data_IF_153875107723
#
_entry.id   IF_153875107723
#
_cell.length_a   1.000
_cell.length_b   1.000
_cell.length_c   1.000
_cell.angle_alpha   90.00
_cell.angle_beta   90.00
_cell.angle_gamma   90.00
#
_symmetry.space_group_name_H-M   'P 1'
#
loop_
_entity.id
_entity.type
_entity.pdbx_description
1 polymer ?
#
# COMPACT_ATOMS: atom_id res chain seq x y z
N UNK A 1 1.80 35.39 45.79
CA UNK A 1 1.84 33.54 46.25
C UNK A 1 1.44 33.08 44.97
N UNK A 2 2.48 32.32 44.35
CA UNK A 2 2.54 31.72 43.54
C UNK A 2 1.52 30.12 43.87
N UNK A 3 0.35 29.94 43.53
CA UNK A 3 -0.07 28.60 43.68
C UNK A 3 0.91 27.93 42.63
N UNK A 4 1.27 26.52 43.33
CA UNK A 4 2.07 25.76 42.67
C UNK A 4 0.79 24.86 42.45
N UNK A 5 0.90 24.60 40.78
CA UNK A 5 0.37 23.29 40.57
C UNK A 5 0.55 22.14 40.98
N UNK A 6 -0.12 21.58 41.63
CA UNK A 6 0.61 19.71 41.97
C UNK A 6 0.54 19.23 40.77
N UNK A 7 1.60 19.31 39.90
CA UNK A 7 1.21 17.86 38.92
C UNK A 7 1.32 16.77 39.75
N UNK A 8 0.39 16.13 39.29
CA UNK A 8 -0.12 14.92 39.46
C UNK A 8 1.24 14.24 38.53
N UNK A 9 2.02 13.23 38.72
CA UNK A 9 2.78 12.40 38.49
C UNK A 9 2.42 11.82 37.05
N UNK A 10 3.34 11.81 35.84
CA UNK A 10 2.65 11.08 35.12
C UNK A 10 2.41 9.79 34.85
N UNK A 11 1.35 9.28 34.55
CA UNK A 11 0.99 7.93 34.57
C UNK A 11 2.14 7.32 33.95
N UNK A 12 3.18 5.75 34.72
CA UNK A 12 3.63 5.26 33.98
C UNK A 12 2.81 3.95 33.44
N UNK A 13 2.97 3.76 31.78
CA UNK A 13 2.05 2.86 31.45
C UNK A 13 2.35 1.22 32.12
N UNK A 14 1.41 0.74 32.47
CA UNK A 14 1.31 -0.79 33.16
C UNK A 14 2.48 -1.49 32.09
N UNK A 15 2.20 -3.06 32.59
CA UNK A 15 2.74 -3.67 31.21
C UNK A 15 2.13 -4.08 30.78
N UNK A 16 2.26 -4.17 28.98
CA UNK A 16 1.45 -4.93 27.49
C UNK A 16 0.99 -6.25 27.86
N UNK A 17 -0.65 -6.19 28.17
CA UNK A 17 -0.92 -7.36 28.17
C UNK A 17 -0.48 -8.47 27.08
N UNK A 18 -0.37 -9.29 27.32
CA UNK A 18 -0.34 -10.55 26.27
C UNK A 18 -1.19 -10.65 25.29
N UNK A 19 -1.30 -9.63 23.77
CA UNK A 19 -2.00 -10.07 23.14
C UNK A 19 -1.25 -10.79 21.36
N UNK A 20 -2.29 -11.67 20.73
CA UNK A 20 -2.32 -12.26 19.66
C UNK A 20 -3.21 -11.94 18.99
N UNK A 21 -2.33 -12.07 17.31
CA UNK A 21 -3.67 -11.04 16.37
C UNK A 21 -4.20 -12.22 16.28
N UNK A 22 -5.88 -12.28 15.98
CA UNK A 22 -6.73 -13.21 15.80
C UNK A 22 -6.54 -14.24 15.12
N UNK A 23 -6.84 -15.78 15.16
CA UNK A 23 -6.43 -17.01 14.34
C UNK A 23 -7.55 -17.14 13.52
N UNK A 24 -7.26 -16.96 12.33
CA UNK A 24 -8.42 -17.00 10.97
C UNK A 24 -8.23 -18.63 11.11
N UNK A 25 -9.81 -19.11 10.42
CA UNK A 25 -10.22 -20.84 10.39
C UNK A 25 -9.48 -20.82 8.92
N UNK A 26 -9.37 -21.25 8.02
CA UNK A 26 -8.75 -21.72 6.93
C UNK A 26 -10.11 -22.83 6.30
N UNK A 27 -10.78 -22.41 5.37
CA UNK A 27 -11.27 -23.80 4.31
C UNK A 27 -11.57 -23.23 3.03
N UNK A 28 -12.25 -23.80 1.87
CA UNK A 28 -12.32 -23.63 0.88
C UNK A 28 -13.83 -23.72 0.08
N UNK A 29 -14.63 -22.94 -0.78
CA UNK A 29 -15.97 -23.31 -1.25
C UNK A 29 -15.50 -24.00 -2.15
N UNK A 30 -16.13 -25.38 -2.43
CA UNK A 30 -15.77 -26.20 -3.80
C UNK A 30 -15.98 -25.85 -5.00
N UNK A 31 -14.50 -25.55 -5.88
CA UNK A 31 -14.24 -25.04 -7.18
C UNK A 31 -14.01 -23.40 -7.03
N UNK A 32 -14.10 -22.91 -5.87
CA UNK A 32 -14.45 -21.23 -5.66
C UNK A 32 -13.41 -20.96 -4.74
N UNK A 33 -13.17 -19.80 -4.20
CA UNK A 33 -11.83 -19.36 -3.25
C UNK A 33 -11.88 -19.80 -2.09
N UNK A 34 -10.59 -19.87 -2.12
CA UNK A 34 -10.02 -20.17 -0.47
C UNK A 34 -10.53 -19.19 0.63
N UNK A 35 -11.05 -19.93 1.28
CA UNK A 35 -12.01 -19.17 2.73
C UNK A 35 -11.14 -19.03 3.89
N UNK A 36 -10.93 -17.47 4.69
CA UNK A 36 -10.40 -17.37 6.18
C UNK A 36 -11.50 -16.95 7.11
N UNK A 37 -12.11 -17.86 8.23
CA UNK A 37 -13.05 -16.89 9.03
C UNK A 37 -12.28 -16.70 10.29
N UNK A 38 -12.53 -15.46 11.15
CA UNK A 38 -11.86 -15.16 12.20
C UNK A 38 -13.46 -14.17 12.67
N UNK A 39 -13.33 -15.39 13.83
CA UNK A 39 -14.69 -14.65 14.81
C UNK A 39 -13.81 -13.67 16.06
N UNK A 40 -14.81 -13.37 16.03
CA UNK A 40 -14.71 -11.53 16.92
C UNK A 40 -15.43 -11.71 17.92
N UNK A 41 -16.03 -11.88 19.38
CA UNK A 41 -17.17 -11.74 19.77
C UNK A 41 -17.50 -10.68 19.90
N UNK A 42 -18.48 -10.20 20.18
CA UNK A 42 -18.84 -8.84 20.24
C UNK A 42 -18.49 -7.71 19.13
N UNK A 43 -17.79 -7.81 18.37
CA UNK A 43 -17.62 -7.31 17.04
C UNK A 43 -18.94 -7.08 15.87
N UNK A 44 -19.91 -6.12 16.49
CA UNK A 44 -21.35 -6.37 15.64
C UNK A 44 -21.63 -6.01 13.93
N UNK A 45 -20.29 -5.67 13.26
CA UNK A 45 -19.94 -5.25 11.91
C UNK A 45 -18.89 -6.53 11.36
N UNK A 46 -19.81 -7.13 10.76
CA UNK A 46 -18.88 -8.09 9.89
C UNK A 46 -17.87 -7.18 8.44
N UNK A 47 -16.51 -7.80 8.38
CA UNK A 47 -16.30 -7.02 7.31
C UNK A 47 -15.63 -8.22 6.36
N UNK A 48 -16.13 -8.16 5.17
CA UNK A 48 -15.83 -9.02 4.00
C UNK A 48 -14.32 -8.59 3.04
N UNK A 49 -13.36 -9.40 2.39
CA UNK A 49 -12.49 -9.42 1.40
C UNK A 49 -12.04 -10.14 0.73
N UNK A 50 -12.51 -9.72 -0.43
CA UNK A 50 -12.24 -10.91 -1.45
C UNK A 50 -10.60 -10.48 -2.09
N UNK A 51 -9.68 -11.01 -2.38
CA UNK A 51 -8.66 -11.14 -2.89
C UNK A 51 -8.72 -11.77 -4.07
N UNK A 52 -8.37 -10.75 -5.22
CA UNK A 52 -8.47 -11.59 -6.50
C UNK A 52 -6.74 -11.35 -7.05
N UNK A 53 -6.35 -12.25 -7.21
CA UNK A 53 -4.88 -12.47 -7.94
C UNK A 53 -5.14 -11.85 -9.25
N UNK A 54 -5.39 -10.37 -9.57
CA UNK A 54 -5.48 -9.65 -11.06
C UNK A 54 -5.51 -8.21 -10.86
N UNK A 55 -4.17 -7.38 -9.97
CA UNK A 55 -3.80 -6.68 -9.89
C UNK A 55 -3.02 -5.94 -10.86
N UNK A 56 -2.46 -4.82 -10.85
CA UNK A 56 -1.97 -4.38 -11.97
C UNK A 56 -0.49 -5.20 -12.74
N UNK A 57 0.21 -5.92 -11.55
CA UNK A 57 1.61 -6.85 -11.93
C UNK A 57 0.86 -7.37 -12.68
N UNK A 58 -0.13 -7.93 -13.21
CA UNK A 58 -0.78 -9.26 -14.09
C UNK A 58 -1.13 -8.45 -15.27
N UNK A 59 -1.82 -7.06 -15.31
CA UNK A 59 -2.51 -6.78 -16.77
C UNK A 59 -1.27 -6.89 -18.20
N UNK A 60 -2.31 -7.29 -19.02
CA UNK A 60 -1.60 -7.69 -20.21
C UNK A 60 -1.30 -6.84 -21.25
N UNK A 61 -0.42 -7.64 -22.07
CA UNK A 61 0.84 -6.95 -23.20
C UNK A 61 -0.24 -7.51 -24.37
N UNK A 62 -1.46 -7.07 -24.97
CA UNK A 62 -1.65 -7.92 -26.56
C UNK A 62 -0.76 -7.97 -27.02
N UNK A 63 -1.14 -8.62 -28.23
CA UNK A 63 -0.21 -9.27 -29.24
C UNK A 63 -0.09 -8.05 -30.72
N UNK A 64 -0.41 -7.08 -30.43
CA UNK A 64 -0.07 -5.85 -31.21
C UNK A 64 0.59 -4.64 -30.53
N UNK A 65 1.01 -5.22 -29.43
CA UNK A 65 1.94 -4.60 -28.44
C UNK A 65 1.20 -3.54 -27.52
N UNK A 66 0.06 -3.09 -27.57
CA UNK A 66 -0.51 -2.53 -26.76
C UNK A 66 -0.54 -2.95 -25.60
N UNK A 67 -0.35 -2.15 -23.97
CA UNK A 67 -0.61 -2.59 -22.95
C UNK A 67 -1.61 -2.21 -22.66
N UNK A 68 -2.03 -3.13 -21.54
CA UNK A 68 -3.49 -2.46 -20.81
C UNK A 68 -3.35 -2.18 -19.52
N UNK A 69 -2.41 -1.08 -19.37
CA UNK A 69 -1.80 -0.40 -17.98
C UNK A 69 -2.91 0.27 -17.59
N UNK A 70 -3.66 0.04 -16.35
CA UNK A 70 -4.69 1.01 -15.36
C UNK A 70 -6.42 0.39 -15.89
N UNK A 71 -5.65 -0.96 -16.74
CA UNK A 71 -7.30 -1.92 -17.02
C UNK A 71 -7.68 -2.71 -15.22
N UNK A 72 -6.55 -2.79 -14.65
CA UNK A 72 -7.04 -3.56 -13.13
C UNK A 72 -7.84 -2.33 -12.25
N UNK A 73 -7.13 -0.61 -11.87
CA UNK A 73 -8.19 0.28 -11.40
C UNK A 73 -9.36 -0.05 -12.41
N UNK A 74 -9.56 0.09 -13.27
CA UNK A 74 -10.69 0.58 -14.11
C UNK A 74 -11.82 -0.66 -14.04
N UNK A 75 -11.40 -1.80 -13.37
CA UNK A 75 -12.01 -3.14 -13.40
C UNK A 75 -12.49 -2.97 -12.63
N UNK A 76 -11.52 -2.35 -11.65
CA UNK A 76 -12.36 -2.15 -9.84
C UNK A 76 -13.03 -1.13 -9.66
N UNK A 77 -13.02 -0.25 -10.62
CA UNK A 77 -14.56 1.06 -10.03
C UNK A 77 -15.43 0.23 -11.34
N UNK A 78 -15.65 -0.55 -12.10
CA UNK A 78 -16.82 -1.00 -13.11
C UNK A 78 -17.47 -1.81 -12.33
N UNK A 79 -16.97 -2.39 -10.93
CA UNK A 79 -17.43 -3.39 -10.21
C UNK A 79 -19.02 -2.88 -9.56
N UNK A 80 -18.59 -1.46 -9.23
CA UNK A 80 -19.61 -0.34 -8.15
C UNK A 80 -20.65 0.00 -9.05
N UNK A 81 -20.53 -0.09 -10.68
CA UNK A 81 -21.15 0.49 -11.41
C UNK A 81 -22.64 -0.44 -11.84
N UNK A 82 -22.73 -1.80 -11.14
CA UNK A 82 -23.82 -2.35 -11.46
C UNK A 82 -24.01 -3.75 -11.64
N UNK A 83 -25.14 -4.47 -11.86
CA UNK A 83 -24.79 -6.07 -11.74
C UNK A 83 -25.92 -5.96 -13.25
N UNK A 84 -25.87 -7.57 -13.89
CA UNK A 84 -26.64 -7.02 -15.38
C UNK A 84 -28.10 -6.98 -15.02
N UNK A 85 -28.95 -7.27 -13.74
CA UNK A 85 -29.90 -7.12 -13.79
C UNK A 85 -30.47 -5.45 -13.12
N UNK A 86 -29.53 -4.55 -13.00
CA UNK A 86 -29.47 -3.08 -12.35
C UNK A 86 -28.38 -2.22 -12.42
N UNK A 87 -28.70 -1.15 -12.63
CA UNK A 87 -27.54 -0.30 -12.73
C UNK A 87 -27.36 0.25 -11.43
N UNK A 88 -25.62 1.03 -10.83
CA UNK A 88 -25.18 1.37 -10.07
C UNK A 88 -25.93 2.03 -9.38
N UNK A 89 -26.69 2.77 -9.28
CA UNK A 89 -27.63 3.45 -8.26
C UNK A 89 -28.60 2.65 -7.48
N UNK A 90 -29.18 1.94 -8.48
CA UNK A 90 -29.81 0.35 -7.85
C UNK A 90 -29.20 -0.65 -6.80
N UNK A 91 -28.03 -0.76 -7.21
CA UNK A 91 -26.90 -1.72 -6.80
C UNK A 91 -26.59 -0.95 -5.20
N UNK A 92 -25.81 0.28 -5.48
CA UNK A 92 -26.05 1.63 -4.36
C UNK A 92 -26.99 1.29 -3.11
N UNK A 93 -28.42 1.61 -3.66
CA UNK A 93 -29.56 1.62 -2.91
C UNK A 93 -29.95 0.25 -2.16
N UNK A 94 -29.24 -1.10 -2.88
CA UNK A 94 -29.48 -2.15 -2.71
C UNK A 94 -28.69 -2.12 -0.92
N UNK A 95 -26.70 -1.81 -1.04
CA UNK A 95 -26.68 -1.92 -0.11
C UNK A 95 -26.91 -1.17 0.98
N UNK A 96 -27.58 -0.08 0.79
CA UNK A 96 -27.67 0.89 1.67
C UNK A 96 -28.85 0.50 2.30
N UNK A 97 -29.71 -0.27 2.07
CA UNK A 97 -30.81 -0.93 2.67
C UNK A 97 -30.47 -1.67 3.67
N UNK A 98 -29.37 -2.41 3.56
CA UNK A 98 -28.66 -3.47 4.22
C UNK A 98 -27.65 -2.66 5.50
N UNK A 99 -27.36 -1.73 5.56
CA UNK A 99 -26.83 -1.20 5.72
C UNK A 99 -25.16 -1.24 5.96
N UNK A 100 -24.92 -1.53 4.21
CA UNK A 100 -23.92 -2.19 3.88
C UNK A 100 -22.97 -0.85 3.18
N UNK A 101 -21.75 -0.88 3.13
CA UNK A 101 -20.15 -0.23 2.35
C UNK A 101 -19.98 -1.33 1.55
N UNK A 102 -19.98 -0.98 -0.01
CA UNK A 102 -19.08 -1.66 -0.98
C UNK A 102 -18.09 -1.04 -1.77
N UNK A 103 -16.96 -1.18 -2.34
CA UNK A 103 -15.89 -0.68 -2.71
C UNK A 103 -15.28 -1.38 -3.11
N UNK A 104 -14.13 -1.30 -3.93
CA UNK A 104 -13.55 -2.37 -4.81
C UNK A 104 -12.03 -1.63 -4.75
N UNK A 105 -11.06 -1.85 -5.18
CA UNK A 105 -9.77 -1.16 -5.47
C UNK A 105 -8.55 -2.12 -6.50
N UNK A 106 -7.76 -1.32 -7.28
CA UNK A 106 -6.40 -2.77 -7.58
C UNK A 106 -5.49 -1.94 -7.02
N UNK A 107 -4.16 -3.23 -6.88
CA UNK A 107 -3.18 -2.10 -6.33
C UNK A 107 -2.30 -3.06 -7.32
N UNK A 108 -0.96 -3.26 -6.94
CA UNK A 108 -0.11 -3.98 -8.19
C UNK A 108 -0.27 -5.62 -7.73
N UNK A 109 -0.81 -6.11 -6.80
CA UNK A 109 -0.84 -7.53 -6.69
C UNK A 109 -2.16 -8.05 -6.54
N UNK A 110 -3.34 -7.31 -6.40
CA UNK A 110 -4.54 -7.57 -6.37
C UNK A 110 -5.35 -6.76 -6.74
N UNK A 111 -6.98 -7.20 -7.28
CA UNK A 111 -8.02 -6.82 -7.06
C UNK A 111 -8.72 -6.83 -5.96
N UNK A 112 -9.27 -6.05 -4.99
CA UNK A 112 -9.81 -6.17 -3.68
C UNK A 112 -10.99 -5.74 -3.67
N UNK A 113 -12.01 -6.17 -3.67
CA UNK A 113 -13.45 -6.00 -3.37
C UNK A 113 -13.68 -6.77 -1.95
N UNK A 114 -14.58 -5.03 -1.09
CA UNK A 114 -14.65 -4.93 0.21
C UNK A 114 -16.22 -4.82 0.43
N UNK A 115 -16.71 -5.65 1.32
CA UNK A 115 -18.16 -5.61 2.06
C UNK A 115 -17.83 -5.10 3.95
N UNK A 116 -18.39 -4.40 4.11
CA UNK A 116 -18.04 -4.26 5.60
C UNK A 116 -20.14 -4.02 5.95
N UNK A 117 -20.71 -4.68 6.81
CA UNK A 117 -22.35 -4.95 7.29
C UNK A 117 -22.76 -5.11 8.72
N UNK A 118 -23.25 -5.08 9.21
CA UNK A 118 -24.52 -5.67 10.17
C UNK A 118 -24.00 -7.19 10.28
N UNK A 119 -23.77 -8.10 11.18
CA UNK A 119 -23.42 -9.52 11.15
C UNK A 119 -24.67 -9.91 11.25
N UNK A 120 -26.06 -9.15 11.19
CA UNK A 120 -27.43 -10.02 11.12
C UNK A 120 -28.10 -9.62 10.00
N UNK A 121 -27.21 -8.83 9.09
CA UNK A 121 -27.36 -8.26 7.86
C UNK A 121 -26.46 -9.61 6.60
N UNK A 122 -24.98 -9.74 7.20
CA UNK A 122 -24.47 -10.72 6.16
C UNK A 122 -25.00 -11.48 5.33
N UNK A 123 -25.73 -12.58 5.87
CA UNK A 123 -26.16 -13.73 4.31
C UNK A 123 -26.25 -12.98 3.16
N UNK A 124 -27.54 -12.04 3.60
CA UNK A 124 -27.83 -11.53 2.38
C UNK A 124 -27.27 -10.53 1.34
N UNK A 125 -26.26 -9.83 2.39
CA UNK A 125 -24.96 -8.75 1.54
C UNK A 125 -24.25 -9.91 0.94
N UNK A 126 -23.77 -10.72 1.42
CA UNK A 126 -23.06 -11.96 1.07
C UNK A 126 -23.73 -12.54 -0.73
N UNK A 127 -25.38 -12.35 -0.62
CA UNK A 127 -25.92 -12.43 -2.07
C UNK A 127 -25.42 -11.51 -3.04
N UNK A 128 -25.82 -10.67 -2.37
CA UNK A 128 -25.84 -9.04 -3.18
C UNK A 128 -24.14 -8.77 -3.73
N UNK A 129 -22.89 -9.05 -2.24
CA UNK A 129 -21.72 -8.94 -3.02
C UNK A 129 -21.14 -10.44 -3.95
N UNK A 130 -21.98 -11.49 -3.36
CA UNK A 130 -21.55 -12.23 -4.87
C UNK A 130 -22.15 -11.96 -6.10
N UNK A 131 -23.32 -11.61 -6.58
CA UNK A 131 -23.92 -11.15 -7.81
C UNK A 131 -23.20 -9.93 -8.29
N UNK A 132 -22.40 -9.31 -7.49
CA UNK A 132 -21.61 -8.02 -8.06
C UNK A 132 -20.44 -8.61 -8.83
N UNK A 133 -19.45 -9.66 -7.81
CA UNK A 133 -18.65 -9.96 -8.43
C UNK A 133 -18.77 -11.66 -9.45
N UNK A 134 -20.03 -12.09 -9.71
CA UNK A 134 -20.04 -12.90 -10.60
C UNK A 134 -20.68 -12.29 -11.69
N UNK A 135 -21.30 -11.55 -11.77
CA UNK A 135 -22.55 -10.48 -13.32
C UNK A 135 -22.21 -9.33 -13.01
N UNK A 136 -20.85 -8.87 -12.76
CA UNK A 136 -21.39 -7.30 -13.00
C UNK A 136 -21.24 -7.17 -14.42
N UNK A 137 -22.24 -5.69 -14.61
CA UNK A 137 -22.44 -5.78 -15.97
C UNK A 137 -21.63 -5.13 -16.87
N UNK A 138 -20.22 -4.25 -16.30
CA UNK A 138 -19.39 -3.44 -17.12
C UNK A 138 -19.51 -3.01 -18.84
N UNK A 139 -20.45 -2.11 -18.44
CA UNK A 139 -21.12 -1.91 -19.64
C UNK A 139 -20.03 -0.29 -19.89
N UNK A 140 -20.65 -0.65 -21.91
CA UNK A 140 -19.41 0.35 -21.86
C UNK A 140 -19.49 1.73 -21.99
N UNK A 141 -20.95 2.00 -21.60
CA UNK A 141 -21.14 3.63 -21.48
C UNK A 141 -20.30 3.85 -20.01
N UNK A 142 -20.49 3.07 -18.81
CA UNK A 142 -19.77 3.46 -17.65
C UNK A 142 -18.28 2.89 -17.90
N UNK A 143 -17.78 2.63 -18.45
CA UNK A 143 -16.26 2.19 -18.93
C UNK A 143 -15.81 3.83 -19.75
N UNK A 144 -16.74 4.02 -20.61
CA UNK A 144 -16.22 5.32 -21.05
C UNK A 144 -16.17 6.78 -20.19
N UNK A 145 -17.19 6.58 -19.52
CA UNK A 145 -17.27 7.58 -17.73
C UNK A 145 -15.90 7.13 -17.25
N UNK A 146 -15.99 6.16 -17.13
CA UNK A 146 -14.83 6.22 -15.62
C UNK A 146 -13.21 5.94 -16.49
N UNK A 147 -13.57 5.84 -17.67
CA UNK A 147 -12.27 6.66 -18.53
C UNK A 147 -11.81 7.84 -18.37
N UNK A 148 -12.44 8.94 -18.44
CA UNK A 148 -12.97 10.28 -18.59
C UNK A 148 -12.49 10.70 -17.12
N UNK A 149 -13.26 10.32 -16.00
CA UNK A 149 -12.87 10.39 -14.37
C UNK A 149 -11.52 9.56 -13.99
N UNK A 150 -10.82 9.00 -14.40
CA UNK A 150 -9.34 8.50 -14.08
C UNK A 150 -8.52 9.59 -14.99
N UNK A 151 -8.76 9.61 -16.27
CA UNK A 151 -7.98 10.99 -16.42
C UNK A 151 -7.90 12.22 -15.63
N UNK A 152 -9.27 12.73 -15.06
CA UNK A 152 -9.01 13.74 -14.32
C UNK A 152 -7.96 13.26 -13.00
N UNK A 153 -8.52 12.21 -12.14
CA UNK A 153 -7.55 11.80 -11.37
C UNK A 153 -5.86 11.99 -11.16
N UNK A 154 -5.84 11.02 -12.89
CA UNK A 154 -4.48 11.01 -13.04
C UNK A 154 -3.76 12.34 -13.11
N UNK A 155 -4.46 13.21 -13.53
CA UNK A 155 -4.76 15.06 -13.54
C UNK A 155 -3.76 15.26 -12.53
N UNK A 156 -4.56 15.38 -11.24
CA UNK A 156 -4.63 15.51 -9.84
C UNK A 156 -3.60 14.50 -9.11
N UNK A 157 -3.04 13.62 -9.49
CA UNK A 157 -2.17 12.98 -8.85
C UNK A 157 -0.72 13.56 -9.36
N UNK A 158 -0.56 14.16 -10.65
CA UNK A 158 0.32 14.34 -11.44
C UNK A 158 0.32 15.96 -10.46
N UNK A 159 -0.15 16.81 -10.26
CA UNK A 159 -0.21 17.90 -9.49
C UNK A 159 0.09 17.51 -8.24
N UNK A 160 0.16 16.37 -7.49
CA UNK A 160 0.92 16.09 -6.13
C UNK A 160 2.18 15.96 -6.18
N UNK A 161 3.07 16.69 -5.60
CA UNK A 161 4.75 16.58 -5.30
C UNK A 161 4.85 14.99 -5.01
N UNK A 162 4.52 14.78 -3.60
CA UNK A 162 4.45 13.70 -3.44
C UNK A 162 4.44 12.53 -4.08
N UNK A 163 2.86 12.22 -4.49
CA UNK A 163 2.57 11.14 -5.59
C UNK A 163 3.71 11.14 -6.85
N UNK A 164 4.09 12.25 -7.40
CA UNK A 164 4.78 12.41 -8.03
C UNK A 164 6.20 12.02 -7.96
N UNK A 165 6.89 12.20 -6.74
CA UNK A 165 8.04 11.97 -6.74
C UNK A 165 8.02 10.19 -6.36
N UNK A 166 7.00 9.66 -5.55
CA UNK A 166 6.75 8.03 -5.46
C UNK A 166 7.02 7.46 -6.69
N UNK A 167 5.52 8.11 -7.88
CA UNK A 167 6.47 7.16 -9.18
C UNK A 167 7.79 7.64 -10.10
N UNK A 168 8.26 8.55 -9.68
CA UNK A 168 9.50 9.10 -10.10
C UNK A 168 10.04 8.09 -9.72
N UNK A 169 10.35 7.75 -8.52
CA UNK A 169 11.19 6.48 -7.73
C UNK A 169 10.94 5.63 -8.19
N UNK A 170 10.01 4.55 -8.39
CA UNK A 170 9.22 3.63 -9.16
C UNK A 170 10.09 3.78 -10.72
N UNK A 171 9.53 4.33 -11.35
CA UNK A 171 10.23 4.85 -13.01
C UNK A 171 11.77 4.15 -13.18
N UNK A 172 12.02 5.40 -12.42
CA UNK A 172 13.67 4.96 -12.33
C UNK A 172 14.43 3.58 -11.72
N UNK A 173 13.86 3.33 -10.62
CA UNK A 173 14.40 1.73 -9.34
C UNK A 173 13.69 0.92 -10.26
N UNK A 174 12.88 0.85 -11.23
CA UNK A 174 12.55 -0.40 -11.72
C UNK A 174 13.06 0.02 -13.90
N UNK A 175 13.17 -1.24 -14.45
CA UNK A 175 13.42 -1.00 -16.10
C UNK A 175 12.16 -0.82 -16.37
N UNK A 176 12.47 -0.28 -17.46
CA UNK A 176 10.98 0.41 -18.28
C UNK A 176 9.94 -0.68 -19.06
N UNK A 177 10.44 -2.15 -18.78
CA UNK A 177 9.59 -2.87 -18.88
C UNK A 177 8.57 -3.47 -17.84
N UNK A 178 9.38 -3.45 -16.90
CA UNK A 178 9.12 -3.84 -15.54
C UNK A 178 7.74 -2.99 -14.96
N UNK A 179 6.55 -3.86 -15.18
CA UNK A 179 5.02 -3.12 -14.73
C UNK A 179 5.37 -2.24 -13.54
N UNK A 180 6.40 -2.62 -12.61
CA UNK A 180 6.54 -1.73 -11.24
C UNK A 180 6.89 -0.42 -11.44
N UNK A 181 7.52 -0.11 -12.93
CA UNK A 181 8.11 0.86 -13.10
C UNK A 181 6.53 2.13 -13.64
N UNK A 182 5.52 1.61 -13.93
CA UNK A 182 4.79 2.29 -14.33
C UNK A 182 3.46 2.75 -13.26
N UNK A 183 2.56 3.78 -13.41
CA UNK A 183 1.45 4.22 -12.75
C UNK A 183 0.55 2.67 -12.02
N UNK A 184 0.18 2.26 -11.36
CA UNK A 184 -0.80 1.59 -10.86
C UNK A 184 -2.10 1.83 -11.63
N UNK A 185 -2.52 2.76 -11.63
CA UNK A 185 -3.81 3.71 -12.04
C UNK A 185 -3.58 3.56 -13.92
N UNK A 186 -2.62 3.10 -14.25
CA UNK A 186 -2.02 3.82 -15.92
C UNK A 186 -1.87 4.96 -15.82
N UNK A 187 -1.20 5.16 -17.38
CA UNK A 187 -0.94 6.85 -17.86
C UNK A 187 -2.02 7.16 -18.56
N UNK A 188 -1.83 8.64 -18.85
CA UNK A 188 -3.00 9.49 -19.50
C UNK A 188 -3.42 8.35 -20.84
N UNK A 189 -2.01 7.95 -21.52
CA UNK A 189 -2.30 7.28 -22.71
C UNK A 189 -2.60 6.22 -23.17
N UNK A 190 -2.46 5.17 -21.54
CA UNK A 190 -2.81 3.95 -21.63
C UNK A 190 -4.34 3.89 -21.46
N UNK A 191 -5.05 4.86 -20.24
CA UNK A 191 -6.29 4.65 -20.21
C UNK A 191 -7.12 5.35 -21.30
N UNK A 192 -6.80 6.42 -21.81
CA UNK A 192 -7.46 6.75 -22.99
C UNK A 192 -8.24 5.87 -24.09
N UNK A 193 -6.59 4.81 -24.21
CA UNK A 193 -7.20 3.99 -25.14
C UNK A 193 -7.68 2.57 -24.42
N UNK A 194 -8.42 2.21 -23.14
CA UNK A 194 -9.02 1.60 -22.96
C UNK A 194 -10.62 1.36 -23.09
N UNK A 195 -10.71 0.53 -23.14
CA UNK A 195 -12.66 0.23 -23.85
C UNK A 195 -13.26 -1.00 -22.92
N UNK A 196 -14.55 -0.95 -22.75
CA UNK A 196 -15.23 -1.79 -22.33
C UNK A 196 -14.83 -3.35 -22.45
N UNK A 197 -14.56 -3.70 -24.16
CA UNK A 197 -14.03 -4.79 -24.11
C UNK A 197 -12.52 -5.54 -23.59
N UNK A 198 -12.02 -4.60 -23.42
CA UNK A 198 -10.54 -4.97 -22.25
C UNK A 198 -10.80 -4.76 -20.91
N UNK A 199 -11.41 -4.58 -20.12
CA UNK A 199 -12.50 -4.52 -18.84
C UNK A 199 -13.11 -6.00 -18.65
N UNK A 200 -14.17 -6.37 -19.67
CA UNK A 200 -14.63 -7.68 -19.66
C UNK A 200 -13.73 -8.91 -19.91
N UNK A 201 -13.02 -8.74 -21.17
CA UNK A 201 -11.61 -9.81 -20.85
C UNK A 201 -10.53 -9.86 -19.78
N UNK A 202 -10.46 -8.51 -19.45
CA UNK A 202 -9.34 -9.01 -18.28
C UNK A 202 -10.01 -9.44 -17.22
N UNK A 203 -11.27 -8.75 -16.70
CA UNK A 203 -12.75 -10.02 -15.82
C UNK A 203 -12.64 -10.72 -15.77
N UNK A 204 -13.13 -11.57 -16.76
CA UNK A 204 -13.06 -12.45 -17.45
C UNK A 204 -12.26 -13.87 -17.26
N UNK A 205 -10.77 -13.04 -17.29
CA UNK A 205 -9.48 -13.88 -16.48
C UNK A 205 -9.11 -14.10 -15.77
N UNK A 206 -9.83 -13.78 -14.29
CA UNK A 206 -10.16 -13.87 -13.46
C UNK A 206 -10.54 -15.41 -12.51
N UNK A 207 -9.17 -16.31 -12.07
CA UNK A 207 -9.56 -17.10 -11.98
C UNK A 207 -10.20 -17.52 -10.19
N UNK A 208 -11.49 -18.11 -10.17
CA UNK A 208 -11.99 -17.50 -8.47
C UNK A 208 -11.70 -19.09 -7.55
N UNK A 209 -10.57 -19.95 -8.28
CA UNK A 209 -9.73 -20.82 -7.67
C UNK A 209 -8.71 -20.40 -6.72
N UNK A 210 -8.07 -19.35 -7.55
CA UNK A 210 -7.16 -18.79 -6.86
C UNK A 210 -7.54 -17.54 -5.68
N UNK A 211 -8.55 -16.99 -5.72
CA UNK A 211 -9.40 -16.04 -4.90
C UNK A 211 -9.33 -16.50 -3.30
N UNK A 212 -9.42 -15.76 -2.49
CA UNK A 212 -9.55 -15.40 -1.39
C UNK A 212 -10.32 -14.47 -0.36
N UNK A 213 -11.29 -15.40 -0.05
CA UNK A 213 -12.57 -14.62 0.77
C UNK A 213 -11.98 -14.76 2.36
N UNK A 214 -11.97 -13.44 2.89
CA UNK A 214 -11.61 -13.11 4.18
C UNK A 214 -13.43 -12.90 4.67
N UNK A 215 -13.84 -13.32 6.16
CA UNK A 215 -14.48 -12.79 6.83
C UNK A 215 -14.36 -12.82 8.68
N UNK A 216 -14.32 -11.62 8.75
CA UNK A 216 -14.37 -10.94 10.21
C UNK A 216 -15.35 -10.35 10.87
N UNK A 217 -15.70 -10.72 11.75
CA UNK A 217 -17.08 -10.87 12.63
C UNK A 217 -17.10 -11.25 13.88
N UNK A 218 -18.04 -10.45 14.71
CA UNK A 218 -19.10 -11.91 15.45
C UNK A 218 -19.90 -12.90 15.01
N UNK A 219 -19.76 -13.49 14.31
CA UNK A 219 -19.75 -14.95 13.38
C UNK A 219 -20.34 -15.91 14.40
N UNK A 220 -20.99 -15.41 15.38
CA UNK A 220 -21.57 -16.50 16.24
C UNK A 220 -22.99 -16.34 15.60
N UNK A 221 -23.63 -17.66 15.84
CA UNK A 221 -25.12 -18.32 15.44
C UNK A 221 -24.63 -17.74 13.64
N UNK A 222 -23.94 -17.95 12.63
CA UNK A 222 -24.30 -17.25 11.08
C UNK A 222 -23.33 -18.25 10.51
N UNK A 223 -24.09 -19.49 9.80
CA UNK A 223 -23.27 -20.17 8.87
C UNK A 223 -22.76 -19.92 7.61
N UNK A 224 -21.55 -19.11 8.07
CA UNK A 224 -20.66 -18.45 6.95
C UNK A 224 -20.18 -19.05 5.60
N UNK A 225 -19.84 -20.88 6.08
CA UNK A 225 -19.44 -21.26 5.16
C UNK A 225 -20.33 -21.88 4.10
N UNK A 226 -22.07 -21.95 4.85
CA UNK A 226 -22.98 -22.45 3.66
C UNK A 226 -23.17 -21.10 2.91
N UNK A 227 -23.09 -19.75 3.57
CA UNK A 227 -23.17 -18.39 3.19
C UNK A 227 -22.17 -18.25 1.87
N UNK A 228 -20.75 -18.31 2.01
CA UNK A 228 -19.70 -18.20 0.84
C UNK A 228 -20.14 -19.41 -0.06
N UNK A 229 -20.44 -20.33 0.32
CA UNK A 229 -20.46 -21.79 -0.55
C UNK A 229 -21.45 -21.03 -1.54
N UNK A 230 -22.53 -20.47 -0.90
CA UNK A 230 -24.10 -20.28 -2.09
C UNK A 230 -23.55 -18.77 -2.41
N UNK A 231 -22.58 -18.41 -2.30
CA UNK A 231 -22.32 -16.86 -2.93
C UNK A 231 -21.67 -17.38 -4.29
N UNK A 232 -20.67 -18.35 -3.78
CA UNK A 232 -19.63 -18.70 -5.02
C UNK A 232 -19.24 -19.54 -5.67
N UNK A 233 -20.58 -20.33 -5.05
CA UNK A 233 -20.81 -21.85 -5.48
C UNK A 233 -20.83 -21.66 -7.65
N UNK A 234 -20.21 -22.47 -8.55
CA UNK A 234 -20.65 -22.49 -9.95
C UNK A 234 -19.93 -21.05 -10.74
N UNK A 235 -19.05 -20.35 -9.85
CA UNK A 235 -18.33 -18.91 -10.29
C UNK A 235 -16.90 -19.48 -11.34
N UNK A 236 -16.88 -18.91 -12.15
CA UNK A 236 -15.63 -19.76 -12.92
C UNK A 236 -15.35 -19.06 -14.00
N UNK A 237 -14.20 -18.80 -14.33
CA UNK A 237 -13.39 -17.70 -14.99
C UNK A 237 -13.71 -18.27 -16.82
N UNK A 238 -13.99 -16.83 -17.55
CA UNK A 238 -14.51 -17.12 -18.87
C UNK A 238 -13.78 -16.71 -19.92
N UNK A 239 -12.26 -16.00 -19.45
CA UNK A 239 -11.34 -16.06 -20.26
C UNK A 239 -9.83 -16.48 -20.00
N UNK A 240 -9.37 -16.32 -20.72
CA UNK A 240 -7.52 -16.81 -21.00
C UNK A 240 -7.20 -16.62 -19.48
N UNK A 241 -6.10 -17.21 -18.97
CA UNK A 241 -5.33 -17.09 -17.43
C UNK A 241 -4.59 -15.80 -18.06
N UNK A 242 -4.81 -14.90 -16.70
CA UNK A 242 -3.78 -13.62 -16.98
C UNK A 242 -2.59 -14.14 -16.66
N UNK A 243 -1.14 -13.16 -16.87
CA UNK A 243 0.02 -13.68 -17.22
C UNK A 243 0.51 -13.72 -15.58
N UNK A 244 1.34 -14.48 -15.91
CA UNK A 244 2.35 -14.48 -14.42
C UNK A 244 2.64 -13.07 -14.09
N UNK A 245 2.94 -12.82 -12.60
CA UNK A 245 3.03 -11.06 -12.18
C UNK A 245 4.70 -10.89 -12.46
N UNK A 246 4.54 -10.01 -12.76
CA UNK A 246 6.27 -9.50 -12.61
C UNK A 246 7.00 -9.36 -11.72
N UNK A 247 8.00 -10.15 -11.33
CA UNK A 247 9.07 -10.56 -10.42
C UNK A 247 10.72 -9.82 -10.79
N UNK A 248 10.74 -8.44 -11.08
CA UNK A 248 11.36 -8.16 -11.88
C UNK A 248 11.91 -7.08 -10.48
N UNK A 249 13.21 -7.21 -10.01
CA UNK A 249 13.65 -6.49 -8.55
C UNK A 249 14.37 -4.79 -9.08
N UNK A 250 14.10 -4.01 -8.11
CA UNK A 250 14.62 -2.73 -7.97
C UNK A 250 16.57 -2.56 -8.47
N UNK A 251 15.92 -1.66 -8.79
CA UNK A 251 17.81 -1.20 -9.14
C UNK A 251 18.15 -0.15 -7.90
N UNK A 252 19.00 -0.23 -7.15
CA UNK A 252 19.27 0.35 -6.15
C UNK A 252 20.90 1.16 -6.30
N UNK A 253 21.02 1.83 -7.29
CA UNK A 253 22.03 2.94 -8.12
C UNK A 253 22.10 4.04 -6.98
N UNK A 254 23.43 4.46 -6.93
CA UNK A 254 23.35 5.90 -6.43
C UNK A 254 22.73 6.92 -7.65
N UNK A 255 21.48 7.75 -7.64
CA UNK A 255 21.49 8.68 -8.37
C UNK A 255 20.29 9.59 -7.94
N UNK A 256 20.63 11.68 -8.03
CA UNK A 256 19.51 12.11 -8.10
C UNK A 256 19.05 12.51 -9.28
N UNK A 257 17.19 12.67 -9.06
CA UNK A 257 16.81 12.97 -10.10
C UNK A 257 15.58 14.33 -9.77
N UNK A 258 16.29 15.38 -10.37
CA UNK A 258 15.38 16.53 -10.15
C UNK A 258 14.03 16.44 -10.93
N UNK A 259 13.22 16.61 -10.70
CA UNK A 259 11.23 16.74 -11.31
C UNK A 259 11.23 18.39 -10.85
N UNK A 260 11.46 18.81 -12.17
CA UNK A 260 11.43 19.98 -12.70
C UNK A 260 9.58 20.72 -12.75
N UNK A 261 9.85 21.42 -11.54
CA UNK A 261 8.47 22.01 -10.52
C UNK A 261 8.55 23.77 -10.78
N UNK A 262 8.56 24.12 -11.51
CA UNK A 262 9.23 25.98 -11.54
C UNK A 262 8.19 26.52 -10.50
N UNK A 263 9.17 27.77 -9.88
CA UNK A 263 8.07 28.35 -8.80
C UNK A 263 7.82 27.87 -8.17
N UNK A 264 8.21 26.64 -7.13
CA UNK A 264 7.87 25.98 -5.75
C UNK A 264 8.93 26.26 -4.88
N UNK A 265 7.83 26.20 -3.56
CA UNK A 265 8.84 27.03 -2.75
C UNK A 265 8.96 26.26 -1.76
N UNK A 266 8.49 24.59 -1.97
CA UNK A 266 8.80 23.46 -0.74
C UNK A 266 9.18 22.33 -1.83
N UNK A 267 10.40 21.18 -2.02
CA UNK A 267 11.01 20.62 -2.75
C UNK A 267 10.47 18.92 -1.87
N UNK A 268 9.81 18.55 -2.73
CA UNK A 268 9.28 17.03 -2.16
C UNK A 268 10.46 15.82 -2.74
N UNK A 269 11.07 15.50 -1.31
CA UNK A 269 12.27 14.60 -1.32
C UNK A 269 11.69 12.97 -1.10
N UNK A 270 11.95 12.38 -1.89
CA UNK A 270 12.16 10.54 -1.36
C UNK A 270 13.14 10.01 -1.95
N UNK A 271 14.03 9.07 -0.73
CA UNK A 271 14.78 8.37 -0.90
C UNK A 271 14.33 7.06 -0.95
N UNK A 272 14.80 6.02 -2.16
CA UNK A 272 14.74 4.96 -2.22
C UNK A 272 16.01 3.90 -2.29
N UNK A 273 15.85 2.44 -1.86
CA UNK A 273 16.23 1.63 -2.07
C UNK A 273 15.50 0.15 -1.91
N UNK A 274 15.96 -1.37 -2.79
CA UNK A 274 15.55 -2.46 -2.55
C UNK A 274 15.73 -2.87 -1.40
N UNK A 275 14.88 -3.47 -1.39
CA UNK A 275 14.63 -4.33 0.08
C UNK A 275 14.01 -5.65 -0.30
N UNK A 276 14.34 -6.81 0.06
CA UNK A 276 13.25 -7.94 0.27
C UNK A 276 12.06 -8.00 0.44
N UNK A 277 11.22 -9.08 0.01
CA UNK A 277 9.48 -8.85 -0.12
C UNK A 277 9.34 -9.17 1.59
N UNK A 278 8.32 -8.76 2.08
CA UNK A 278 7.56 -9.09 3.52
C UNK A 278 7.71 -11.00 4.01
N UNK A 279 7.92 -11.75 2.84
CA UNK A 279 8.26 -13.65 3.22
C UNK A 279 9.46 -13.57 3.73
N UNK A 280 10.59 -12.62 3.35
CA UNK A 280 11.91 -12.39 4.38
C UNK A 280 12.35 -12.57 5.64
N UNK A 281 13.00 -13.49 6.16
CA UNK A 281 12.77 -13.48 7.94
C UNK A 281 13.58 -11.99 8.33
N UNK A 282 14.18 -11.17 7.67
CA UNK A 282 14.74 -9.92 8.33
C UNK A 282 13.79 -9.22 7.86
N UNK A 283 12.62 -8.76 7.40
CA UNK A 283 11.36 -8.43 7.29
C UNK A 283 11.15 -7.33 8.48
N UNK A 284 11.16 -8.34 9.52
CA UNK A 284 10.92 -7.57 10.67
C UNK A 284 11.86 -6.64 11.49
N UNK A 285 13.07 -6.80 11.60
CA UNK A 285 14.06 -6.21 11.84
C UNK A 285 14.29 -4.54 10.33
N UNK A 286 14.15 -4.80 9.47
CA UNK A 286 13.96 -3.65 8.27
C UNK A 286 12.64 -3.03 8.70
N UNK A 287 11.72 -3.23 9.04
CA UNK A 287 10.81 -2.95 9.63
C UNK A 287 10.81 -1.57 11.63
N UNK A 288 12.12 -2.12 12.38
CA UNK A 288 12.14 -1.71 13.02
C UNK A 288 13.18 -0.49 12.67
N UNK A 289 14.18 -1.00 11.49
CA UNK A 289 15.31 0.28 10.94
C UNK A 289 15.08 0.96 10.66
N UNK A 290 13.35 1.47 9.85
CA UNK A 290 12.88 2.30 9.22
C UNK A 290 11.63 3.42 10.15
N UNK A 291 11.62 1.99 11.13
CA UNK A 291 10.58 2.88 12.55
C UNK A 291 11.76 3.88 12.78
N UNK A 292 12.94 3.72 13.69
CA UNK A 292 14.10 4.56 14.21
C UNK A 292 14.67 5.38 13.05
N UNK A 293 14.24 5.29 12.21
CA UNK A 293 14.77 6.35 10.81
C UNK A 293 13.66 7.21 10.90
N UNK A 294 12.14 6.91 10.86
CA UNK A 294 11.17 8.09 10.29
C UNK A 294 9.77 7.98 10.42
N UNK A 295 9.96 6.53 11.37
CA UNK A 295 8.24 5.99 11.97
C UNK A 295 7.79 6.83 12.48
N UNK A 296 8.55 7.84 13.28
CA UNK A 296 7.72 9.05 14.60
C UNK A 296 8.42 10.40 14.41
N UNK A 297 7.30 11.14 15.50
CA UNK A 297 7.75 12.75 15.36
C UNK A 297 9.30 12.44 16.43
N UNK A 298 9.82 11.39 17.08
CA UNK A 298 11.05 11.46 17.62
C UNK A 298 11.90 10.95 16.81
N UNK A 299 11.72 10.32 15.95
CA UNK A 299 12.50 9.62 14.54
C UNK A 299 13.91 10.44 14.29
N UNK A 300 15.28 9.78 14.24
CA UNK A 300 16.66 9.91 13.60
C UNK A 300 16.42 11.22 12.70
N UNK A 301 15.61 11.20 11.56
CA UNK A 301 15.12 12.43 10.54
C UNK A 301 14.53 13.15 10.72
N UNK A 302 13.01 13.18 11.69
CA UNK A 302 12.71 13.84 12.30
C UNK A 302 13.57 15.21 13.38
N UNK A 303 13.85 14.04 14.25
CA UNK A 303 14.97 14.59 15.30
C UNK A 303 15.81 15.42 14.75
N UNK A 304 16.50 15.45 13.76
CA UNK A 304 17.69 16.29 12.82
C UNK A 304 16.86 17.46 12.07
N UNK A 305 15.90 17.00 10.80
CA UNK A 305 15.59 17.78 9.88
C UNK A 305 14.36 19.06 10.34
N UNK A 306 13.89 18.24 11.33
CA UNK A 306 12.54 18.97 11.96
C UNK A 306 12.72 19.74 13.36
N UNK A 307 13.34 19.04 14.12
CA UNK A 307 13.14 19.33 15.67
C UNK A 307 14.49 20.43 15.85
N UNK A 308 15.61 20.12 14.85
CA UNK A 308 16.93 20.69 15.45
C UNK A 308 17.41 22.07 14.01
N UNK A 309 16.99 21.88 12.48
CA UNK A 309 16.87 22.67 11.47
C UNK A 309 15.88 23.44 11.24
N UNK A 310 14.32 22.70 11.56
CA UNK A 310 13.34 23.13 11.12
C UNK A 310 13.33 23.64 9.31
N UNK A 311 13.77 22.53 8.82
CA UNK A 311 13.60 22.16 7.27
C UNK A 311 12.21 22.27 6.97
N UNK A 312 11.56 21.19 7.75
CA UNK A 312 10.37 20.54 7.44
C UNK A 312 9.58 20.54 8.49
N UNK A 313 8.12 20.38 7.99
CA UNK A 313 7.17 19.39 8.89
C UNK A 313 6.98 18.31 9.55
N UNK A 314 7.83 17.18 8.87
CA UNK A 314 8.00 15.81 9.27
C UNK A 314 8.68 15.08 7.87
N UNK A 315 9.76 13.99 8.14
CA UNK A 315 10.40 13.39 7.28
C UNK A 315 9.33 12.06 8.08
N UNK A 316 9.10 10.99 6.96
CA UNK A 316 8.94 9.73 7.09
C UNK A 316 9.57 8.27 6.58
N UNK A 317 10.12 7.06 7.27
CA UNK A 317 10.70 6.18 6.86
C UNK A 317 9.79 4.79 6.84
N UNK A 318 9.73 4.04 5.58
CA UNK A 318 8.86 2.59 5.94
C UNK A 318 9.57 2.16 5.00
N UNK A 319 8.29 0.91 4.57
CA UNK A 319 8.82 -0.40 3.70
C UNK A 319 7.52 0.04 2.77
N UNK A 320 7.83 -0.16 1.50
CA UNK A 320 6.65 -0.57 0.56
C UNK A 320 6.54 -2.03 0.46
N UNK A 321 5.11 -2.85 0.71
CA UNK A 321 4.57 -3.75 0.81
C UNK A 321 4.62 -3.91 -1.10
N UNK A 322 5.90 -4.77 -1.76
CA UNK A 322 5.46 -5.12 -3.00
C UNK A 322 5.29 -7.29 -3.24
N UNK A 323 4.41 -7.76 -3.66
CA UNK A 323 5.05 -8.87 -3.63
C UNK A 323 6.40 -9.17 -4.90
N UNK A 324 6.92 -10.21 -4.08
CA UNK A 324 8.89 -10.88 -4.30
C UNK A 324 9.61 -9.28 -4.46
N UNK A 325 9.20 -8.29 -4.03
CA UNK A 325 10.25 -7.18 -3.54
C UNK A 325 9.92 -6.30 -2.26
N UNK A 326 10.55 -5.26 -2.02
CA UNK A 326 10.39 -4.00 -1.32
C UNK A 326 10.91 -3.35 -1.35
N UNK A 327 10.44 -1.71 -1.27
CA UNK A 327 11.22 -0.43 -0.94
C UNK A 327 11.36 -0.12 0.43
N UNK A 328 12.59 -0.08 0.89
CA UNK A 328 12.78 1.04 1.78
C UNK A 328 12.78 2.37 1.27
N UNK A 329 11.77 3.15 1.92
CA UNK A 329 11.57 4.50 1.31
C UNK A 329 11.78 5.61 2.81
N UNK A 330 12.23 6.83 2.39
CA UNK A 330 12.34 7.83 3.32
C UNK A 330 11.61 8.69 2.58
N UNK A 331 10.94 9.69 2.99
CA UNK A 331 10.24 10.92 2.13
C UNK A 331 9.54 12.28 3.17
N UNK A 332 9.32 13.02 2.23
CA UNK A 332 8.70 14.48 2.98
C UNK A 332 8.83 15.59 1.97
N UNK A 333 8.78 16.45 2.48
CA UNK A 333 8.52 18.31 1.94
C UNK A 333 9.85 18.85 2.64
N UNK A 334 10.32 19.62 2.48
CA UNK A 334 11.59 20.68 3.00
C UNK A 334 11.22 21.78 1.85
N UNK A 335 11.62 22.97 2.85
CA UNK A 335 11.66 24.18 1.82
C UNK A 335 12.96 24.09 0.83
N UNK A 336 12.80 24.95 -0.17
CA UNK A 336 13.17 24.36 -1.11
C UNK A 336 14.44 25.24 -1.23
N UNK A 337 14.61 26.55 -0.88
CA UNK A 337 16.01 27.17 -0.38
C UNK A 337 17.18 26.13 0.62
N UNK A 338 16.81 24.91 1.27
CA UNK A 338 17.47 24.23 2.28
C UNK A 338 17.42 22.75 1.53
N UNK A 339 17.31 22.33 0.26
CA UNK A 339 17.43 21.09 -0.42
C UNK A 339 18.32 20.46 -0.51
N UNK A 340 19.65 20.71 -0.82
CA UNK A 340 20.76 20.25 -0.66
C UNK A 340 21.37 19.52 0.72
N UNK A 341 21.18 21.01 1.86
CA UNK A 341 21.66 20.74 2.95
C UNK A 341 20.46 19.66 3.49
N UNK A 342 18.92 19.35 3.26
CA UNK A 342 18.56 18.29 3.76
C UNK A 342 18.56 16.99 3.30
N UNK A 343 19.06 16.91 2.13
CA UNK A 343 19.65 15.98 1.54
C UNK A 343 20.66 15.21 2.39
N UNK A 344 21.34 16.20 2.27
CA UNK A 344 23.07 15.98 2.85
C UNK A 344 22.98 15.10 4.58
N UNK A 345 21.92 15.96 5.52
CA UNK A 345 21.58 15.46 6.98
C UNK A 345 21.13 14.46 6.48
N UNK A 346 19.83 14.27 5.91
CA UNK A 346 19.17 13.02 5.61
C UNK A 346 20.01 11.67 5.26
N UNK A 347 20.93 11.48 4.74
CA UNK A 347 21.77 10.74 3.65
C UNK A 347 22.80 10.61 5.54
N UNK A 348 23.44 11.74 6.07
CA UNK A 348 24.47 11.77 7.43
C UNK A 348 23.03 10.29 8.12
N UNK A 349 21.89 10.93 8.58
CA UNK A 349 21.84 10.18 9.81
C UNK A 349 21.05 8.33 9.05
N UNK A 350 20.73 8.28 7.65
CA UNK A 350 20.54 7.12 6.99
C UNK A 350 22.53 6.60 7.28
N UNK A 351 23.45 6.61 6.86
CA UNK A 351 24.80 6.65 6.93
C UNK A 351 25.14 5.99 8.95
N UNK A 352 24.51 6.75 9.54
CA UNK A 352 24.68 6.98 10.72
C UNK A 352 24.11 5.30 11.57
N UNK A 353 22.70 5.15 11.16
CA UNK A 353 21.95 4.04 11.55
C UNK A 353 23.22 2.87 10.73
N UNK A 354 23.61 2.85 9.53
CA UNK A 354 24.62 1.80 9.10
C UNK A 354 25.98 1.85 9.82
N UNK A 355 26.45 2.95 10.24
CA UNK A 355 27.29 2.60 11.10
C UNK A 355 27.68 2.59 12.42
N UNK A 356 26.94 3.47 12.86
CA UNK A 356 26.72 3.72 14.75
C UNK A 356 25.79 2.89 15.28
N UNK A 357 24.87 1.69 14.36
CA UNK A 357 24.31 1.35 14.86
C UNK A 357 22.50 1.97 15.81
N UNK A 358 22.31 1.58 16.16
CA UNK A 358 21.02 2.22 17.30
C UNK A 358 21.14 1.97 18.75
N UNK A 359 20.50 2.76 19.07
CA UNK A 359 20.72 2.66 20.88
C UNK A 359 19.81 1.97 21.29
N UNK A 360 19.42 1.11 23.24
CA UNK A 360 18.21 0.72 23.27
C UNK A 360 16.97 1.40 23.24
N UNK A 361 16.87 2.78 23.46
CA UNK A 361 15.78 3.56 23.65
C UNK A 361 14.85 3.41 22.55
N UNK A 362 15.65 3.96 21.20
CA UNK A 362 15.02 4.38 20.10
C UNK A 362 14.93 2.72 19.74
N UNK A 363 15.60 1.78 20.36
CA UNK A 363 15.35 0.27 19.40
C UNK A 363 13.42 0.19 20.24
N UNK A 364 13.37 0.43 21.71
CA UNK A 364 12.49 0.04 22.30
C UNK A 364 11.30 1.04 21.94
N UNK A 365 11.53 2.17 22.17
CA UNK A 365 10.45 3.11 20.93
C UNK A 365 9.66 2.57 19.83
N UNK A 366 10.49 2.00 18.88
CA UNK A 366 9.89 1.32 17.65
C UNK A 366 9.46 0.22 17.81
N UNK A 367 9.94 -0.80 18.95
CA UNK A 367 9.40 -2.34 19.02
C UNK A 367 7.95 -2.04 19.76
N UNK A 368 7.74 -1.03 20.67
CA UNK A 368 6.51 -0.62 21.56
C UNK A 368 5.52 -0.03 20.68
N UNK A 369 6.17 0.96 19.21
CA UNK A 369 5.38 1.49 18.20
C UNK A 369 4.64 0.63 17.33
N UNK A 370 5.85 -0.32 16.73
CA UNK A 370 5.41 -1.43 15.69
C UNK A 370 4.66 -3.09 16.50
N UNK A 371 4.51 -3.27 17.59
CA UNK A 371 4.22 -4.52 18.06
C UNK A 371 3.10 -4.17 19.18
N UNK A 372 3.69 -3.31 20.06
CA UNK A 372 2.39 -2.83 21.20
C UNK A 372 1.09 -2.25 20.62
N UNK A 373 0.75 -1.67 20.16
CA UNK A 373 -0.12 -0.60 19.56
C UNK A 373 -0.95 -1.58 18.39
N UNK A 374 -0.90 -3.06 18.30
CA UNK A 374 -1.53 -4.38 17.72
C UNK A 374 -2.94 -3.97 18.24
N UNK A 375 -2.80 -4.32 19.40
CA UNK A 375 -4.52 -4.69 20.02
C UNK A 375 -5.03 -3.55 19.50
N UNK A 376 -4.83 -1.84 19.38
CA UNK A 376 -5.62 -0.51 18.79
C UNK A 376 -5.30 -0.76 17.29
N UNK A 377 -4.62 -1.21 16.58
CA UNK A 377 -4.69 -1.48 15.47
C UNK A 377 -5.17 -2.23 14.56
N UNK A 378 -5.24 -3.22 15.46
CA UNK A 378 -6.64 -4.88 14.83
C UNK A 378 -7.56 -4.67 15.75
N UNK A 379 -8.25 -3.81 16.31
CA UNK A 379 -9.48 -3.33 17.00
C UNK A 379 -10.93 -3.68 16.45
N UNK A 380 -10.78 -3.40 15.00
CA UNK A 380 -12.29 -3.58 14.37
C UNK A 380 -11.90 -4.71 13.64
N UNK A 381 -13.15 -5.51 13.09
CA UNK A 381 -13.31 -6.32 12.36
C UNK A 381 -12.68 -6.08 10.60
N UNK A 382 -13.00 -4.71 10.45
CA UNK A 382 -12.40 -4.71 8.97
C UNK A 382 -11.00 -4.33 9.01
N UNK A 383 -10.23 -3.99 10.29
CA UNK A 383 -8.77 -3.89 10.26
C UNK A 383 -8.53 -5.21 10.20
N UNK A 384 -8.67 -6.67 11.12
CA UNK A 384 -8.51 -7.79 11.42
C UNK A 384 -8.53 -8.48 9.75
N UNK A 385 -9.60 -8.22 8.99
CA UNK A 385 -10.10 -8.80 7.52
C UNK A 385 -9.29 -8.42 6.74
N UNK A 386 -8.82 -6.70 6.74
CA UNK A 386 -7.89 -5.92 6.01
C UNK A 386 -6.21 -6.57 5.12
N UNK A 387 -5.77 -6.87 6.96
CA UNK A 387 -4.47 -7.67 7.25
C UNK A 387 -4.57 -8.91 6.43
N UNK A 388 -5.41 -9.97 7.20
CA UNK A 388 -5.68 -11.19 6.60
C UNK A 388 -5.52 -11.68 5.05
N UNK A 389 -6.55 -10.45 4.63
CA UNK A 389 -6.16 -10.21 3.08
C UNK A 389 -4.61 -9.48 2.43
N UNK A 390 -4.22 -9.25 3.40
CA UNK A 390 -3.01 -8.20 2.53
C UNK A 390 -2.26 -9.48 2.40
N UNK A 391 -2.20 -10.42 3.96
CA UNK A 391 -1.14 -11.52 3.78
C UNK A 391 -1.30 -12.37 2.87
N UNK A 392 -2.73 -12.94 2.45
CA UNK A 392 -2.84 -13.72 1.62
C UNK A 392 -2.76 -13.13 -0.02
N UNK A 393 -2.87 -12.05 -0.58
CA UNK A 393 -2.40 -11.18 -1.30
C UNK A 393 -1.09 -11.70 -1.87
N UNK A 394 -0.56 -11.84 -0.68
CA UNK A 394 1.04 -11.61 -0.39
C UNK A 394 1.55 -13.11 -0.37
N UNK A 395 0.75 -13.84 -0.78
CA UNK A 395 0.95 -15.40 -0.54
C UNK A 395 1.48 -15.91 0.95
N UNK A 396 1.07 -15.38 2.36
CA UNK A 396 1.30 -15.21 3.56
C UNK A 396 0.48 -16.02 4.05
N UNK A 397 0.57 -16.87 5.19
CA UNK A 397 -0.12 -17.82 5.86
C UNK A 397 -0.64 -16.70 7.14
N UNK A 398 -2.15 -17.22 6.84
CA UNK A 398 -2.69 -15.98 8.37
C UNK A 398 -2.16 -16.41 9.80
N UNK A 399 -1.17 -16.84 9.74
CA UNK A 399 -0.42 -17.26 11.53
C UNK A 399 0.64 -15.83 11.16
N UNK A 400 1.19 -15.18 9.88
CA UNK A 400 2.04 -14.27 9.90
C UNK A 400 2.14 -12.93 10.63
N UNK A 401 0.75 -12.63 10.80
CA UNK A 401 0.54 -11.23 11.61
C UNK A 401 0.94 -11.65 13.14
N UNK A 402 0.93 -12.74 13.73
CA UNK A 402 1.50 -13.08 14.95
C UNK A 402 2.77 -13.21 14.81
N UNK A 403 3.32 -13.91 14.00
CA UNK A 403 4.69 -14.33 14.00
C UNK A 403 5.47 -12.80 13.48
N UNK A 404 5.23 -12.24 12.85
CA UNK A 404 5.44 -10.55 12.74
C UNK A 404 5.77 -9.89 14.08
N UNK A 405 4.79 -9.66 14.55
CA UNK A 405 4.66 -9.16 16.00
C UNK A 405 5.86 -9.57 17.11
N UNK A 406 5.53 -11.29 16.96
CA UNK A 406 6.50 -11.98 17.48
C UNK A 406 8.10 -11.31 17.13
N UNK A 407 8.43 -11.44 16.12
CA UNK A 407 10.02 -11.31 15.52
C UNK A 407 10.03 -9.62 15.94
N UNK A 408 9.23 -8.71 15.85
CA UNK A 408 9.34 -7.56 16.14
C UNK A 408 10.11 -7.42 17.46
N UNK A 409 9.35 -8.07 18.30
CA UNK A 409 9.42 -8.09 19.81
C UNK A 409 10.87 -8.56 20.11
N UNK A 410 11.45 -9.99 19.56
CA UNK A 410 12.70 -10.49 20.01
C UNK A 410 13.74 -9.90 18.99
N UNK A 411 13.57 -8.77 18.39
CA UNK A 411 14.60 -8.47 17.98
C UNK A 411 15.44 -7.57 18.97
N UNK A 412 16.76 -7.39 18.37
CA UNK A 412 17.90 -6.42 19.34
C UNK A 412 18.34 -5.68 18.39
N UNK A 413 18.94 -4.30 19.35
CA UNK A 413 19.50 -2.96 18.62
C UNK A 413 20.64 -3.80 17.73
N UNK A 414 21.95 -4.27 18.18
CA UNK A 414 22.21 -5.20 17.35
C UNK A 414 21.93 -5.70 15.81
N UNK A 415 20.84 -6.45 16.15
CA UNK A 415 20.73 -7.22 15.16
C UNK A 415 19.88 -6.73 13.93
N UNK A 416 19.10 -5.47 14.49
CA UNK A 416 18.16 -4.51 13.32
C UNK A 416 19.63 -3.62 12.71
N UNK A 417 20.37 -2.98 13.30
CA UNK A 417 21.56 -2.47 12.38
C UNK A 417 22.50 -3.63 11.40
N UNK A 418 22.61 -4.70 11.75
CA UNK A 418 23.15 -5.48 10.69
C UNK A 418 22.10 -6.09 9.96
N UNK A 419 21.21 -6.13 10.12
CA UNK A 419 20.32 -6.05 9.17
C UNK A 419 20.01 -5.34 8.23
N UNK A 420 19.98 -3.97 8.63
CA UNK A 420 19.88 -2.87 8.09
C UNK A 420 20.91 -2.32 6.97
N UNK A 421 22.42 -2.78 7.86
CA UNK A 421 23.56 -2.79 6.57
C UNK A 421 23.77 -3.59 5.26
N UNK A 422 22.94 -4.95 6.02
CA UNK A 422 22.82 -6.09 5.10
C UNK A 422 21.95 -5.21 3.37
N UNK A 423 21.02 -4.70 3.87
CA UNK A 423 19.86 -4.93 3.07
C UNK A 423 20.14 -3.44 2.23
N UNK A 424 20.29 -2.29 2.97
CA UNK A 424 20.02 -0.84 2.44
C UNK A 424 21.77 -0.61 2.27
N UNK A 425 21.99 -0.15 1.45
CA UNK A 425 23.18 1.14 0.92
C UNK A 425 23.25 2.52 0.98
N UNK A 426 23.10 3.33 2.21
CA UNK A 426 23.29 4.55 1.98
C UNK A 426 23.91 5.34 0.69
N UNK A 427 25.33 4.19 0.34
CA UNK A 427 25.42 4.83 -1.07
C UNK A 427 24.93 4.80 -2.67
N UNK A 428 24.01 3.52 -2.10
CA UNK A 428 23.47 3.15 -3.37
C UNK A 428 21.87 3.58 -3.52
N UNK A 429 21.47 4.84 -2.45
CA UNK A 429 19.91 5.09 -2.37
C UNK A 429 19.61 6.33 -4.31
N UNK A 430 18.63 5.79 -4.31
CA UNK A 430 18.05 6.87 -5.76
C UNK A 430 17.16 7.95 -4.91
N UNK A 431 17.84 8.95 -5.20
CA UNK A 431 17.09 10.65 -4.04
C UNK A 431 15.96 11.13 -5.73
N UNK A 432 15.21 11.06 -5.41
CA UNK A 432 14.05 12.26 -6.20
C UNK A 432 13.93 12.83 -5.69
N UNK A 433 13.63 14.77 -6.25
CA UNK A 433 13.47 15.96 -5.65
C UNK A 433 12.73 16.66 -6.98
N UNK A 434 11.24 16.41 -6.17
CA UNK A 434 10.01 17.12 -6.95
C UNK A 434 10.35 18.64 -6.80
N UNK A 435 10.95 19.60 -6.98
CA UNK A 435 11.04 21.35 -6.93
C UNK A 435 11.38 22.03 -7.98
N UNK A 436 11.66 23.27 -7.79
CA UNK A 436 12.40 24.41 -8.75
C UNK A 436 13.81 23.86 -9.38
N UNK A 437 13.86 23.57 -10.38
CA UNK A 437 15.09 23.04 -10.41
C UNK A 437 16.16 23.83 -11.27
N UNK A 438 15.46 25.18 -11.04
CA UNK A 438 16.88 26.56 -10.86
C UNK A 438 17.45 26.35 -10.28
N UNK A 439 16.67 26.24 -9.14
CA UNK A 439 17.30 26.76 -7.75
C UNK A 439 17.94 25.29 -6.85
N UNK A 440 17.46 24.21 -6.92
CA UNK A 440 18.08 23.14 -6.50
C UNK A 440 19.09 22.37 -6.95
N UNK A 441 19.25 22.30 -8.08
CA UNK A 441 19.82 21.00 -8.97
C UNK A 441 21.60 21.53 -9.01
N UNK A 442 22.17 22.72 -9.07
CA UNK A 442 23.42 23.12 -8.75
C UNK A 442 24.17 22.88 -7.46
N UNK A 443 23.25 23.30 -6.43
CA UNK A 443 23.34 22.68 -4.85
C UNK A 443 23.26 21.41 -4.82
N UNK A 444 22.79 20.35 -5.54
CA UNK A 444 22.59 19.02 -5.40
C UNK A 444 23.58 18.63 -5.37
N UNK A 445 24.27 19.01 -7.36
CA UNK A 445 25.33 18.50 -7.97
C UNK A 445 26.39 18.95 -6.80
N UNK A 446 26.67 19.88 -6.24
CA UNK A 446 28.27 20.25 -5.03
C UNK A 446 27.95 19.21 -3.75
N UNK A 447 27.04 18.58 -3.54
CA UNK A 447 26.79 17.43 -2.88
C UNK A 447 28.02 16.34 -2.88
N UNK A 448 28.18 16.42 -4.37
CA UNK A 448 29.25 15.01 -4.77
C UNK A 448 28.41 13.39 -4.40
N UNK A 449 27.75 13.31 -4.34
CA UNK A 449 26.66 12.12 -3.88
C UNK A 449 26.23 11.12 -4.77
N UNK A 450 25.87 11.64 -6.03
CA UNK A 450 25.47 10.94 -6.96
C UNK A 450 25.27 12.36 -8.57
N UNK A 451 25.21 11.76 -9.63
CA UNK A 451 25.21 11.66 -11.02
C UNK A 451 23.87 12.76 -10.60
N UNK A 452 23.04 14.00 -11.06
CA UNK A 452 21.96 14.89 -10.90
C UNK A 452 21.38 14.98 -12.31
N UNK A 453 20.13 14.54 -12.68
CA UNK A 453 19.65 14.69 -13.96
C UNK A 453 18.44 15.11 -13.85
N UNK A 454 18.01 16.35 -14.61
CA UNK A 454 16.95 16.83 -14.36
C UNK A 454 16.02 16.25 -15.26
N UNK A 455 14.84 16.35 -15.26
CA UNK A 455 13.46 16.03 -16.11
C UNK A 455 12.48 16.78 -16.02
N UNK A 456 11.79 16.76 -17.38
CA UNK A 456 10.99 18.12 -17.23
C UNK A 456 9.51 17.51 -16.70
N UNK A 457 9.05 18.71 -15.77
CA UNK A 457 8.04 18.56 -15.23
C UNK A 457 6.99 18.75 -16.90
N UNK A 458 5.74 18.08 -16.43
CA UNK A 458 4.52 18.18 -17.42
C UNK A 458 4.17 19.46 -17.47
N UNK A 459 4.77 20.22 -18.85
CA UNK A 459 3.92 21.66 -18.99
C UNK A 459 2.50 21.81 -18.08
N UNK A 460 2.18 22.62 -17.90
CA UNK A 460 0.76 22.72 -17.21
C UNK A 460 0.83 23.44 -18.18
N UNK A 461 -0.82 22.66 -18.80
CA UNK A 461 -1.34 22.98 -20.27
C UNK A 461 -2.07 24.18 -19.50
N UNK A 462 -2.18 25.63 -20.31
CA UNK A 462 -2.69 26.88 -19.90
C UNK A 462 -4.19 26.42 -20.54
#
# INVERSE_FOLDING_TARGET
MSSGLDLQPRPVPGPVPAWAFPAGVAGRVPAGPATLRCDLPGRRLAAVRLVLHAGAGREPVLADGRRLDGVATLTAHALAEGTEPGGGTALAAAFERLGASFFAHADLTALRVALDVPVTRLPAALELFAEVVRRPALDDADVRRLVRERLEEIAQEDADPGTRAMRELRAVMFPPQARASRPTGGTPESVDALQGSDVRAFYGSVVPAEATAVVAGDLSGVDVDGALTAAFEGWAATGDPLPDPDRTMPDSTARIVVVDRPGSVQTYLAFGHGVPDRSHHDWPSLAVAAHVLGGGLTSRLNAKLREEKGYTYGMRAGLLRMRHCGLFVAQGAVHTEVTADAVSDALAELRGLASDGIDADEHGASVRALADRAPAEYETARAVAAELADVSANGLGSDYPSAYLAAVRASTPDGVARTYRRHVDPEALTVIAVGDAEKISEPLEQLGYATVTVTAGEKEKE
#
